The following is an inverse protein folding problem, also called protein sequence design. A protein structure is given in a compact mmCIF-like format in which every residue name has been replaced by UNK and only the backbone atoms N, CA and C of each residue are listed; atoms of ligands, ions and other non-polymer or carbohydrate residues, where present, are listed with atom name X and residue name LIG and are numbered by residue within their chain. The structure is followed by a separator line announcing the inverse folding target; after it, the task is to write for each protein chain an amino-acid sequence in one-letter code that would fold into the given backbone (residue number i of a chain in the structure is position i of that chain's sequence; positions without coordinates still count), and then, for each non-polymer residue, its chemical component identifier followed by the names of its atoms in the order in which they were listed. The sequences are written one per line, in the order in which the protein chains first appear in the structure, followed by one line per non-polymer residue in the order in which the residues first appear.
data_IF_554957489599
#
_entry.id   IF_554957489599
#
_cell.length_a   1.000
_cell.length_b   1.000
_cell.length_c   1.000
_cell.angle_alpha   90.00
_cell.angle_beta   90.00
_cell.angle_gamma   90.00
#
_symmetry.space_group_name_H-M   'P 1'
#
loop_
_entity.id
_entity.type
_entity.pdbx_description
1 polymer ?
#
# COMPACT_ATOMS: atom_id res chain seq x y z
N UNK A 1 70.52 -36.50 -15.53
CA UNK A 1 69.28 -37.56 -14.89
C UNK A 1 69.26 -37.23 -13.17
N UNK A 2 68.04 -37.41 -13.13
CA UNK A 2 67.03 -37.15 -13.34
C UNK A 2 65.48 -36.55 -12.88
N UNK A 3 64.59 -36.05 -13.14
CA UNK A 3 62.90 -36.45 -12.34
C UNK A 3 62.73 -34.57 -11.56
N UNK A 4 61.74 -34.20 -11.79
CA UNK A 4 60.09 -34.36 -11.93
C UNK A 4 59.39 -33.53 -12.72
N UNK A 5 58.86 -33.75 -14.17
CA UNK A 5 57.76 -34.02 -13.83
C UNK A 5 56.33 -33.56 -13.41
N UNK A 6 55.63 -33.00 -14.21
CA UNK A 6 54.31 -32.73 -14.31
C UNK A 6 53.08 -32.19 -13.27
N UNK A 7 52.47 -30.39 -13.70
CA UNK A 7 51.24 -30.41 -13.17
C UNK A 7 50.93 -29.14 -14.37
N UNK A 8 50.36 -29.65 -15.12
CA UNK A 8 48.84 -29.10 -16.45
C UNK A 8 48.80 -27.76 -16.33
N UNK A 9 48.99 -27.41 -17.66
CA UNK A 9 48.25 -27.05 -18.61
C UNK A 9 46.17 -27.30 -17.97
N UNK A 10 45.86 -25.62 -18.13
CA UNK A 10 44.29 -25.81 -18.53
C UNK A 10 44.00 -24.61 -18.08
N UNK A 11 44.56 -23.28 -18.49
CA UNK A 11 44.02 -21.81 -18.30
C UNK A 11 42.75 -22.03 -19.75
N UNK A 12 41.95 -22.42 -19.11
CA UNK A 12 40.58 -22.74 -20.45
C UNK A 12 39.42 -21.46 -20.12
N UNK A 13 39.53 -20.77 -20.59
CA UNK A 13 38.69 -19.66 -20.55
C UNK A 13 37.14 -19.89 -19.95
N UNK A 14 36.36 -19.62 -18.88
CA UNK A 14 35.35 -19.45 -18.70
C UNK A 14 34.86 -18.17 -18.87
N UNK A 15 34.40 -17.44 -20.35
CA UNK A 15 33.25 -16.11 -20.30
C UNK A 15 32.10 -16.76 -20.00
N UNK A 16 31.60 -16.43 -18.79
CA UNK A 16 30.34 -16.42 -18.70
C UNK A 16 29.83 -14.89 -19.36
N UNK A 17 28.58 -15.95 -20.40
CA UNK A 17 27.53 -14.89 -20.83
C UNK A 17 26.78 -14.55 -19.62
N UNK A 18 26.20 -13.12 -18.59
CA UNK A 18 25.49 -13.20 -18.12
C UNK A 18 24.55 -12.46 -19.12
N UNK A 19 23.42 -13.47 -19.19
CA UNK A 19 22.26 -13.14 -20.21
C UNK A 19 21.55 -12.36 -18.73
N UNK A 20 21.85 -10.69 -18.58
CA UNK A 20 20.37 -9.73 -18.36
C UNK A 20 19.12 -10.28 -18.61
N UNK A 21 18.35 -11.63 -17.74
CA UNK A 21 16.88 -11.41 -17.94
C UNK A 21 16.76 -10.00 -18.00
N UNK A 22 16.28 -9.33 -18.83
CA UNK A 22 15.62 -8.53 -18.41
C UNK A 22 13.59 -8.56 -19.05
N UNK A 23 13.33 -9.34 -17.80
CA UNK A 23 11.84 -9.21 -17.67
C UNK A 23 11.55 -8.59 -18.65
N UNK A 24 10.53 -8.05 -19.50
CA UNK A 24 9.54 -7.12 -19.74
C UNK A 24 8.81 -6.18 -19.00
N UNK A 25 8.63 -5.43 -18.58
CA UNK A 25 7.31 -4.62 -17.40
C UNK A 25 5.90 -5.20 -18.29
N UNK A 26 5.35 -6.14 -17.41
CA UNK A 26 4.31 -6.62 -18.07
C UNK A 26 3.16 -5.25 -17.71
N UNK A 27 2.40 -4.55 -18.85
CA UNK A 27 1.59 -3.59 -18.42
C UNK A 27 0.57 -4.28 -18.06
N UNK A 28 0.52 -4.58 -16.59
CA UNK A 28 -0.37 -5.18 -16.13
C UNK A 28 -1.80 -4.26 -15.75
N UNK A 29 -3.10 -4.74 -16.70
CA UNK A 29 -4.05 -4.32 -16.12
C UNK A 29 -4.78 -4.89 -14.78
N UNK A 30 -5.12 -3.44 -13.97
CA UNK A 30 -5.31 -3.36 -12.47
C UNK A 30 -6.47 -3.21 -11.90
N UNK A 31 -7.23 -4.02 -11.46
CA UNK A 31 -8.80 -3.74 -10.42
C UNK A 31 -8.44 -3.83 -9.18
N UNK A 32 -9.51 -2.94 -8.34
CA UNK A 32 -9.63 -3.10 -6.88
C UNK A 32 -9.92 -3.68 -6.45
N UNK A 33 -8.52 -4.41 -5.60
CA UNK A 33 -8.75 -5.34 -4.55
C UNK A 33 -9.80 -5.57 -3.67
N UNK A 34 -10.57 -6.66 -3.56
CA UNK A 34 -11.74 -7.10 -2.37
C UNK A 34 -10.82 -6.84 -1.34
N UNK A 35 -11.82 -6.44 0.09
CA UNK A 35 -11.82 -6.11 1.19
C UNK A 35 -11.80 -7.43 1.98
N UNK A 36 -12.32 -8.38 1.37
CA UNK A 36 -12.52 -9.38 2.03
C UNK A 36 -11.25 -10.59 1.96
N UNK A 37 -10.45 -10.28 1.11
CA UNK A 37 -9.43 -10.87 1.19
C UNK A 37 -7.64 -10.05 1.88
N UNK A 38 -8.58 -8.67 2.16
CA UNK A 38 -7.59 -7.91 2.76
C UNK A 38 -6.50 -8.45 4.07
N UNK A 39 -5.27 -8.29 4.49
CA UNK A 39 -4.58 -8.74 5.57
C UNK A 39 -5.13 -7.75 6.60
N UNK A 40 -4.80 -7.44 7.76
CA UNK A 40 -4.46 -6.75 8.69
C UNK A 40 -2.87 -7.10 9.25
N UNK A 41 -2.69 -5.82 9.10
CA UNK A 41 -0.96 -5.89 9.17
C UNK A 41 -0.56 -5.62 10.50
N UNK A 42 -1.58 -4.47 11.55
CA UNK A 42 -1.11 -4.04 12.51
C UNK A 42 -2.81 -3.89 13.16
N UNK A 43 -2.84 -4.22 14.52
CA UNK A 43 -4.15 -4.44 15.59
C UNK A 43 -4.72 -3.12 15.50
N UNK A 44 -5.77 -2.64 16.04
CA UNK A 44 -6.45 -1.94 15.90
C UNK A 44 -6.00 -1.29 17.22
N UNK A 45 -5.82 0.10 17.48
CA UNK A 45 -5.48 0.78 18.65
C UNK A 45 -5.98 0.31 19.68
N UNK A 46 -5.49 0.54 20.88
CA UNK A 46 -6.53 0.65 22.13
C UNK A 46 -6.70 1.85 22.25
N UNK A 47 -7.99 2.17 23.57
CA UNK A 47 -8.03 3.03 23.76
C UNK A 47 -7.29 3.86 24.55
N UNK A 48 -6.30 3.43 25.36
CA UNK A 48 -5.52 3.99 26.23
C UNK A 48 -4.00 4.64 25.25
N UNK A 49 -3.81 3.89 24.15
CA UNK A 49 -2.88 4.06 23.18
C UNK A 49 -3.60 5.33 22.02
N UNK A 50 -4.88 5.51 21.83
CA UNK A 50 -5.78 6.66 21.09
C UNK A 50 -5.85 8.12 22.45
N UNK A 51 -5.62 7.61 23.38
CA UNK A 51 -5.78 8.75 24.28
C UNK A 51 -4.67 9.56 24.37
N UNK A 52 -3.44 8.77 24.95
CA UNK A 52 -1.97 8.81 24.77
C UNK A 52 -1.75 9.64 23.22
N UNK A 53 -1.92 9.42 22.27
CA UNK A 53 -1.90 9.96 20.52
C UNK A 53 -2.87 10.90 20.88
N UNK A 54 -3.65 11.35 21.07
CA UNK A 54 -4.63 12.56 21.19
C UNK A 54 -3.65 13.58 22.06
N UNK A 55 -3.29 13.59 23.48
CA UNK A 55 -2.50 14.43 23.88
C UNK A 55 -1.41 14.97 23.10
N UNK A 56 -0.83 14.09 22.73
CA UNK A 56 0.70 14.52 21.13
C UNK A 56 -0.13 15.59 20.20
N UNK A 57 -1.14 14.31 19.79
CA UNK A 57 -1.62 15.65 18.21
C UNK A 57 -2.20 16.74 18.78
N UNK A 58 -3.36 17.00 20.13
CA UNK A 58 -3.88 18.04 19.52
C UNK A 58 -3.29 18.66 21.48
N UNK A 59 -2.56 18.34 22.04
CA UNK A 59 -2.40 19.06 23.19
C UNK A 59 -1.35 20.16 22.93
N UNK A 60 -1.01 21.15 24.27
CA UNK A 60 0.08 22.57 23.85
C UNK A 60 0.87 22.17 22.65
N UNK A 61 1.38 21.48 23.15
CA UNK A 61 2.82 21.15 22.37
C UNK A 61 2.59 20.90 20.87
N UNK A 62 1.39 20.80 20.09
CA UNK A 62 1.16 20.18 18.83
C UNK A 62 1.27 21.35 17.72
N UNK A 63 2.63 21.85 17.63
CA UNK A 63 3.41 22.09 16.53
C UNK A 63 3.95 22.23 15.57
N UNK A 64 3.16 20.65 15.35
CA UNK A 64 3.94 19.54 14.74
C UNK A 64 2.67 19.15 13.52
N UNK A 65 1.67 19.17 14.18
CA UNK A 65 0.32 18.87 13.31
C UNK A 65 -0.75 20.32 13.37
N UNK A 66 -1.01 20.74 11.86
CA UNK A 66 -1.87 21.52 12.13
C UNK A 66 -3.22 21.28 13.18
N UNK A 67 -3.41 21.88 13.67
CA UNK A 67 -4.41 21.98 14.89
C UNK A 67 -5.73 21.87 13.87
N UNK A 68 -6.42 20.17 13.30
CA UNK A 68 -7.36 20.40 12.98
C UNK A 68 -8.46 20.42 14.02
N UNK A 69 -9.40 21.71 14.05
CA UNK A 69 -10.17 22.52 15.02
C UNK A 69 -11.25 21.29 15.53
N UNK A 70 -11.69 20.65 14.49
CA UNK A 70 -12.65 19.94 14.46
C UNK A 70 -12.22 18.21 15.35
N UNK A 71 -11.20 17.42 14.90
CA UNK A 71 -10.29 16.54 15.18
C UNK A 71 -10.16 16.87 16.79
N UNK A 72 -9.54 17.98 16.78
CA UNK A 72 -8.86 18.11 18.27
C UNK A 72 -10.09 18.38 19.24
N UNK A 73 -11.08 18.83 19.23
CA UNK A 73 -12.10 19.28 20.09
C UNK A 73 -12.64 18.57 21.37
N UNK A 74 -12.40 17.09 20.79
CA UNK A 74 -12.55 16.10 21.55
C UNK A 74 -12.07 14.90 21.58
N UNK A 75 -12.11 13.81 22.61
CA UNK A 75 -11.28 12.66 22.02
C UNK A 75 -11.94 11.67 21.57
N UNK A 76 -13.17 11.70 21.40
CA UNK A 76 -14.46 11.49 20.71
C UNK A 76 -14.30 11.65 18.96
N UNK A 77 -13.62 13.22 18.80
CA UNK A 77 -13.49 13.27 17.37
C UNK A 77 -12.24 12.43 16.62
N UNK A 78 -11.48 13.21 17.60
CA UNK A 78 -9.72 12.45 17.22
C UNK A 78 -10.19 10.49 16.73
N UNK A 79 -10.41 10.25 18.15
CA UNK A 79 -10.85 8.93 17.63
C UNK A 79 -11.49 8.20 16.84
N UNK A 80 -13.05 8.81 16.39
CA UNK A 80 -13.86 8.88 14.69
C UNK A 80 -12.43 9.04 13.84
N UNK A 81 -11.96 9.39 13.80
CA UNK A 81 -10.45 9.93 12.71
C UNK A 81 -9.36 9.11 12.53
N UNK A 82 -8.98 8.83 13.90
CA UNK A 82 -7.74 8.26 14.04
C UNK A 82 -7.65 6.79 14.54
N UNK A 83 -8.75 6.69 15.15
CA UNK A 83 -8.58 4.76 15.82
C UNK A 83 -8.48 4.12 14.09
N UNK A 84 -7.93 3.63 13.18
CA UNK A 84 -7.45 2.81 12.15
C UNK A 84 -5.76 2.07 12.46
N UNK A 85 -6.23 1.09 11.20
CA UNK A 85 -4.99 0.12 11.67
C UNK A 85 -4.76 -0.37 9.90
N UNK A 86 -3.46 -0.34 9.81
CA UNK A 86 -2.75 -0.30 8.36
C UNK A 86 -3.00 -2.11 8.13
N UNK A 87 -3.62 -2.21 6.90
CA UNK A 87 -4.41 -3.38 5.92
C UNK A 87 -3.68 -2.81 4.38
N UNK A 88 -3.56 -4.28 3.86
CA UNK A 88 -3.00 -4.36 2.79
C UNK A 88 -4.20 -5.58 1.55
N UNK A 89 -3.70 -5.72 0.94
CA UNK A 89 -4.49 -6.41 -0.10
C UNK A 89 -3.79 -7.86 -0.29
N UNK A 90 -4.41 -8.73 -0.47
CA UNK A 90 -3.90 -10.31 -0.74
C UNK A 90 -2.31 -10.48 -0.93
N UNK A 91 -2.00 -9.85 -2.25
CA UNK A 91 -0.66 -9.43 -3.22
C UNK A 91 0.40 -8.59 -2.15
N UNK A 92 -0.14 -7.52 -0.97
CA UNK A 92 0.92 -6.37 -1.03
C UNK A 92 0.77 -5.28 -1.65
N UNK A 93 -0.27 -5.39 -2.64
CA UNK A 93 0.15 -4.05 -4.07
C UNK A 93 -0.57 -2.91 -3.25
N UNK A 94 -1.44 -2.95 -2.98
CA UNK A 94 -2.68 -2.10 -2.18
C UNK A 94 -2.57 -2.00 -0.80
N UNK A 95 -2.03 -0.84 -0.08
CA UNK A 95 -2.10 -0.73 1.19
C UNK A 95 -3.03 0.71 1.60
N UNK A 96 -3.53 0.56 2.78
CA UNK A 96 -4.53 2.10 3.48
C UNK A 96 -4.70 1.76 4.74
N UNK A 97 -5.11 2.66 5.51
CA UNK A 97 -5.07 2.96 7.27
C UNK A 97 -7.02 2.79 7.33
N UNK A 98 -7.45 1.48 7.62
CA UNK A 98 -8.44 1.46 7.41
C UNK A 98 -9.55 1.64 8.64
N UNK A 99 -10.86 1.88 8.92
CA UNK A 99 -11.48 2.16 10.01
C UNK A 99 -11.80 1.51 10.71
N UNK A 100 -11.09 1.58 12.24
CA UNK A 100 -11.31 0.64 13.27
C UNK A 100 -12.71 0.59 14.16
N UNK A 101 -12.99 1.36 13.52
CA UNK A 101 -15.11 1.60 14.38
C UNK A 101 -15.44 0.91 13.91
N UNK A 102 -15.15 0.65 12.48
CA UNK A 102 -16.26 -0.55 11.68
C UNK A 102 -16.04 -1.91 12.14
N UNK A 103 -16.99 -2.62 12.79
CA UNK A 103 -16.87 -4.09 12.91
C UNK A 103 -16.55 -4.84 11.63
N UNK A 104 -15.21 -5.61 11.68
CA UNK A 104 -14.26 -6.28 10.37
C UNK A 104 -15.07 -6.78 9.53
N UNK A 105 -15.91 -7.45 9.43
CA UNK A 105 -17.06 -8.46 8.73
C UNK A 105 -17.62 -7.37 8.14
N UNK A 106 -17.47 -6.48 8.19
CA UNK A 106 -18.44 -5.33 7.51
C UNK A 106 -17.49 -4.30 6.85
N UNK A 107 -16.32 -4.18 7.32
CA UNK A 107 -15.07 -3.71 6.36
C UNK A 107 -15.13 -4.68 5.48
N UNK A 108 -14.46 -5.93 5.90
CA UNK A 108 -14.60 -7.36 4.71
C UNK A 108 -15.80 -7.21 3.50
N UNK A 109 -16.71 -7.28 3.74
CA UNK A 109 -18.07 -6.63 3.20
C UNK A 109 -17.87 -5.24 2.06
N UNK A 110 -17.26 -4.57 2.36
CA UNK A 110 -17.26 -3.00 1.96
C UNK A 110 -16.59 -3.47 0.55
N UNK A 111 -17.81 -2.87 -0.86
CA UNK A 111 -17.48 -2.96 -2.14
C UNK A 111 -16.47 -1.59 -2.43
N UNK A 112 -16.26 -1.91 -3.61
CA UNK A 112 -15.26 -0.80 -4.00
C UNK A 112 -16.36 0.05 -4.70
N UNK A 113 -16.18 1.09 -5.04
CA UNK A 113 -16.98 2.10 -5.66
C UNK A 113 -16.68 3.03 -6.48
N UNK A 114 -15.47 3.08 -6.35
CA UNK A 114 -14.48 4.13 -7.55
C UNK A 114 -12.87 3.98 -7.17
N UNK A 115 -12.39 3.83 -8.49
CA UNK A 115 -10.94 4.04 -9.15
C UNK A 115 -10.16 5.28 -9.62
N UNK A 116 -8.98 5.93 -8.71
CA UNK A 116 -8.44 7.19 -9.24
C UNK A 116 -7.45 7.12 -9.11
N UNK A 117 -6.72 8.04 -10.22
CA UNK A 117 -5.27 8.24 -10.01
C UNK A 117 -4.75 9.56 -10.14
N UNK A 118 -3.70 9.42 -9.00
CA UNK A 118 -3.29 11.08 -8.42
C UNK A 118 -1.34 10.80 -8.80
N UNK A 119 -1.26 12.16 -9.06
CA UNK A 119 0.09 11.89 -9.14
C UNK A 119 0.72 12.81 -7.20
N UNK A 120 1.49 12.19 -7.17
CA UNK A 120 2.40 13.00 -6.00
C UNK A 120 3.82 13.17 -5.98
N UNK A 121 4.26 13.71 -6.18
CA UNK A 121 6.14 13.99 -6.57
C UNK A 121 6.05 13.06 -7.82
N UNK A 122 7.17 12.11 -7.57
CA UNK A 122 7.57 11.26 -8.34
C UNK A 122 6.74 9.88 -8.74
N UNK A 123 5.84 9.58 -7.61
CA UNK A 123 5.55 8.33 -7.60
C UNK A 123 3.20 8.55 -8.73
N UNK A 124 3.09 7.59 -8.61
CA UNK A 124 1.61 7.35 -9.07
C UNK A 124 0.91 7.05 -7.83
N UNK A 125 -0.17 7.30 -7.39
CA UNK A 125 -0.87 6.80 -6.55
C UNK A 125 -2.25 6.25 -7.83
N UNK A 126 -2.66 5.01 -7.52
CA UNK A 126 -3.80 4.78 -8.04
C UNK A 126 -4.72 3.98 -6.63
N UNK A 127 -5.52 4.81 -6.76
CA UNK A 127 -6.39 4.73 -5.53
C UNK A 127 -7.80 4.28 -5.83
N UNK A 128 -8.11 2.90 -4.67
CA UNK A 128 -9.71 2.28 -4.36
C UNK A 128 -10.37 3.07 -3.27
N UNK A 129 -11.42 3.60 -3.71
CA UNK A 129 -12.34 4.04 -2.40
C UNK A 129 -13.32 3.11 -2.45
N UNK A 130 -14.22 2.69 -1.41
CA UNK A 130 -14.69 1.88 -0.93
C UNK A 130 -16.13 2.12 0.11
N UNK A 131 -16.96 1.61 0.37
CA UNK A 131 -18.10 1.98 0.77
C UNK A 131 -17.27 2.23 2.71
N UNK A 132 -18.16 2.96 3.29
CA UNK A 132 -17.93 3.11 4.83
C UNK A 132 -16.52 3.78 4.37
N UNK A 133 -16.23 4.72 3.79
CA UNK A 133 -15.37 5.10 3.41
C UNK A 133 -13.45 4.58 3.81
N UNK A 134 -13.46 3.77 3.07
CA UNK A 134 -12.23 2.87 3.04
C UNK A 134 -11.54 2.82 2.29
N UNK A 135 -10.44 2.86 2.37
CA UNK A 135 -9.34 3.43 1.03
C UNK A 135 -8.19 2.35 1.29
N UNK A 136 -7.80 1.98 -0.19
CA UNK A 136 -6.72 1.13 -0.58
C UNK A 136 -5.97 1.84 -1.60
N UNK A 137 -4.51 1.82 -1.28
CA UNK A 137 -3.61 3.31 -2.53
C UNK A 137 -2.52 1.85 -3.02
N UNK A 138 -1.98 1.65 -4.14
CA UNK A 138 -1.27 1.28 -4.89
C UNK A 138 -0.37 2.61 -4.83
N UNK A 139 0.74 2.52 -4.33
CA UNK A 139 1.98 3.49 -4.86
C UNK A 139 3.35 2.58 -5.83
N UNK A 140 3.00 3.60 -7.03
CA UNK A 140 4.16 3.27 -8.15
C UNK A 140 4.93 4.23 -8.95
N UNK A 141 6.29 3.69 -9.27
CA UNK A 141 6.85 4.72 -10.55
C UNK A 141 6.30 4.64 -11.74
N UNK A 142 5.57 3.70 -11.93
CA UNK A 142 5.03 3.39 -13.58
C UNK A 142 3.59 4.79 -13.84
N UNK A 143 3.42 5.21 -15.12
CA UNK A 143 2.23 5.84 -15.25
C UNK A 143 1.17 4.94 -15.35
N UNK A 144 -0.14 5.58 -14.24
CA UNK A 144 -1.22 4.86 -14.40
C UNK A 144 -2.71 5.27 -14.85
N UNK A 145 -3.10 5.19 -16.22
CA UNK A 145 -4.26 5.74 -16.52
C UNK A 145 -5.93 5.37 -16.31
N UNK A 146 -6.91 5.40 -16.05
CA UNK A 146 -7.88 5.21 -15.80
C UNK A 146 -8.79 4.75 -17.01
N UNK A 147 -8.95 3.34 -17.18
CA UNK A 147 -9.53 2.81 -18.25
C UNK A 147 -11.20 2.74 -17.90
N UNK A 148 -11.62 2.14 -16.70
CA UNK A 148 -13.19 2.36 -16.25
C UNK A 148 -12.79 3.20 -14.68
N UNK A 149 -13.47 3.84 -14.52
CA UNK A 149 -13.42 4.52 -12.63
C UNK A 149 -14.31 4.28 -11.77
N UNK A 150 -16.09 3.90 -12.46
CA UNK A 150 -16.97 3.27 -11.85
C UNK A 150 -16.32 2.17 -11.35
N UNK A 151 -16.46 1.63 -9.90
CA UNK A 151 -16.62 -0.05 -9.54
C UNK A 151 -17.75 -0.56 -9.38
N UNK A 152 -18.77 0.34 -8.97
CA UNK A 152 -20.39 0.25 -8.45
C UNK A 152 -21.25 -0.53 -9.75
N UNK A 153 -21.02 0.10 -10.85
CA UNK A 153 -21.67 -0.30 -12.15
C UNK A 153 -20.79 -2.11 -13.02
N UNK A 154 -19.73 -2.41 -11.96
CA UNK A 154 -18.97 -3.39 -12.86
C UNK A 154 -17.55 -3.15 -12.18
N UNK A 155 -16.49 -4.20 -12.67
CA UNK A 155 -14.96 -3.67 -12.34
C UNK A 155 -14.51 -3.16 -12.73
N UNK A 156 -14.32 -1.86 -11.79
CA UNK A 156 -13.35 -0.82 -12.17
C UNK A 156 -11.32 -1.43 -12.65
N UNK A 157 -11.13 -0.52 -13.61
CA UNK A 157 -9.75 -1.25 -14.64
C UNK A 157 -8.88 -0.16 -14.52
N UNK A 158 -7.79 -0.03 -14.43
CA UNK A 158 -6.25 0.69 -14.48
C UNK A 158 -5.26 0.03 -15.24
N UNK A 159 -4.64 0.89 -16.50
CA UNK A 159 -3.54 0.42 -16.76
C UNK A 159 -2.42 0.79 -16.26
N UNK A 160 -1.28 0.11 -16.00
CA UNK A 160 0.06 0.78 -15.72
C UNK A 160 1.69 0.65 -16.47
N UNK A 161 1.82 1.73 -16.84
CA UNK A 161 3.19 1.17 -17.53
C UNK A 161 4.70 2.10 -16.99
#
# INVERSE_FOLDING_TARGET
MPLTTRARLALMSLALPALLFATPARADTLSCPALSAAVQVAPCPTDAELQYTFMGFCGDNARLYGRDALTCATFENYKAVKNTALWESADGAFSGYLNCNLEVDRLRASKALKMSVEKKNALTRLICDYENDQRLVMRTKANCTIEAADCASGECRAHCE
#
